data_IF_230765630806
#
_entry.id   IF_230765630806
#
_cell.length_a   1.000
_cell.length_b   1.000
_cell.length_c   1.000
_cell.angle_alpha   90.00
_cell.angle_beta   90.00
_cell.angle_gamma   90.00
#
_symmetry.space_group_name_H-M   'P 1'
#
loop_
_entity.id
_entity.type
_entity.pdbx_description
1 polymer ?
#
# COMPACT_ATOMS: atom_id res chain seq x y z
N UNK A 1 11.64 13.10 -20.68
CA UNK A 1 12.33 14.37 -19.97
C UNK A 1 11.72 15.44 -19.25
N UNK A 2 12.09 16.31 -20.60
CA UNK A 2 11.48 17.59 -21.03
C UNK A 2 10.01 17.75 -20.51
N UNK A 3 9.20 16.91 -20.99
CA UNK A 3 7.41 17.18 -20.68
C UNK A 3 7.37 16.63 -18.94
N UNK A 4 8.36 16.02 -18.38
CA UNK A 4 8.18 15.72 -16.64
C UNK A 4 8.60 16.91 -16.11
N UNK A 5 9.47 17.45 -17.00
CA UNK A 5 9.97 18.84 -16.18
C UNK A 5 9.25 19.99 -16.29
N UNK A 6 8.37 20.20 -17.17
CA UNK A 6 7.56 21.20 -17.64
C UNK A 6 6.24 20.81 -16.80
N UNK A 7 5.85 19.99 -16.39
CA UNK A 7 4.63 19.40 -15.47
C UNK A 7 4.94 19.87 -14.21
N UNK A 8 6.69 19.78 -13.72
CA UNK A 8 7.11 19.93 -12.16
C UNK A 8 7.36 21.73 -12.59
N UNK A 9 7.79 21.88 -13.30
CA UNK A 9 7.90 23.54 -13.66
C UNK A 9 5.84 24.09 -13.32
N UNK A 10 5.18 23.72 -14.21
CA UNK A 10 3.69 23.90 -14.13
C UNK A 10 3.14 24.40 -12.66
N UNK A 11 3.60 23.08 -11.50
CA UNK A 11 3.06 22.62 -10.43
C UNK A 11 3.78 24.14 -9.43
N UNK A 12 4.93 24.49 -9.96
CA UNK A 12 5.74 25.42 -9.19
C UNK A 12 5.40 26.74 -9.47
N UNK A 13 4.79 27.17 -10.76
CA UNK A 13 4.38 28.65 -11.39
C UNK A 13 2.97 28.47 -10.08
N UNK A 14 2.31 28.02 -9.75
CA UNK A 14 0.55 28.01 -9.13
C UNK A 14 1.33 28.38 -7.48
N UNK A 15 2.58 28.68 -7.07
CA UNK A 15 2.38 28.78 -5.46
C UNK A 15 1.57 29.53 -5.01
N UNK A 16 0.61 30.36 -5.70
CA UNK A 16 -0.10 31.88 -5.35
C UNK A 16 -0.87 32.01 -4.05
N UNK A 17 -1.01 30.87 -3.86
CA UNK A 17 -2.52 30.94 -2.85
C UNK A 17 -2.57 29.33 -2.34
N UNK A 18 -1.64 28.69 -1.57
CA UNK A 18 -1.45 27.83 -0.68
C UNK A 18 -1.36 27.83 0.53
N UNK A 19 -2.44 27.39 1.43
CA UNK A 19 -2.83 27.36 2.67
C UNK A 19 -1.31 26.42 3.09
N UNK A 20 -0.37 27.78 3.99
CA UNK A 20 0.34 26.75 5.02
C UNK A 20 -0.63 26.19 6.31
N UNK A 21 -0.41 25.21 6.71
CA UNK A 21 -1.20 24.45 7.46
C UNK A 21 -0.24 25.75 8.83
N UNK A 22 -1.50 25.93 9.67
CA UNK A 22 -1.61 26.94 10.80
C UNK A 22 -0.90 26.11 12.19
N UNK A 23 -0.46 26.81 12.98
CA UNK A 23 0.10 25.95 14.24
C UNK A 23 -0.77 25.90 14.82
N UNK A 24 -1.33 24.29 15.46
CA UNK A 24 -2.51 24.39 16.32
C UNK A 24 -3.69 23.65 15.09
N UNK A 25 -3.92 24.06 14.51
CA UNK A 25 -4.68 24.01 13.17
C UNK A 25 -4.91 22.01 12.79
N UNK A 26 -6.45 21.98 13.17
CA UNK A 26 -6.64 20.18 12.81
C UNK A 26 -7.61 20.11 11.63
N UNK A 27 -7.05 19.10 10.98
CA UNK A 27 -7.60 19.11 9.65
C UNK A 27 -7.96 17.78 9.68
N UNK A 28 -9.10 17.47 8.85
CA UNK A 28 -9.49 15.90 8.37
C UNK A 28 -9.66 15.61 7.00
N UNK A 29 -9.09 14.73 6.30
CA UNK A 29 -8.87 13.99 5.09
C UNK A 29 -9.37 12.60 4.67
N UNK A 30 -10.29 12.72 4.19
CA UNK A 30 -11.11 11.77 3.79
C UNK A 30 -10.00 11.45 1.77
N UNK A 31 -9.79 10.03 1.79
CA UNK A 31 -8.79 10.16 1.01
C UNK A 31 -8.91 8.26 0.20
N UNK A 32 -9.01 8.66 -1.27
CA UNK A 32 -9.33 7.12 -1.87
C UNK A 32 -7.34 7.11 -2.91
N UNK A 33 -7.45 6.03 -3.45
CA UNK A 33 -6.72 5.93 -4.76
C UNK A 33 -6.06 4.46 -4.80
N UNK A 34 -5.08 4.34 -5.03
CA UNK A 34 -4.63 3.43 -5.74
C UNK A 34 -3.67 2.66 -5.33
N UNK A 35 -2.79 1.27 -4.54
CA UNK A 35 -1.94 0.59 -4.52
C UNK A 35 -1.26 -0.60 -5.36
N UNK A 36 0.00 -0.75 -5.62
CA UNK A 36 0.91 -1.35 -6.56
C UNK A 36 1.45 -2.22 -5.15
N UNK A 37 1.08 -3.49 -5.06
CA UNK A 37 1.29 -4.02 -3.86
C UNK A 37 2.60 -5.59 -4.41
N UNK A 38 3.71 -5.41 -3.72
CA UNK A 38 4.99 -6.63 -3.91
C UNK A 38 5.43 -7.12 -2.93
N UNK A 39 5.06 -8.49 -3.24
CA UNK A 39 5.84 -9.44 -1.73
C UNK A 39 7.36 -9.54 -2.17
N UNK A 40 8.36 -9.12 -1.33
CA UNK A 40 9.52 -9.27 -1.52
C UNK A 40 9.95 -10.34 -1.46
N UNK A 41 11.27 -10.43 -2.26
CA UNK A 41 11.49 -12.07 -1.53
C UNK A 41 11.34 -13.26 -2.59
N UNK A 42 9.84 -12.70 -3.40
CA UNK A 42 9.30 -14.56 -4.00
C UNK A 42 9.57 -13.74 -5.57
N UNK A 43 9.11 -14.85 -6.37
CA UNK A 43 8.65 -14.64 -7.78
C UNK A 43 7.47 -13.77 -8.13
N UNK A 44 6.76 -13.41 -7.14
CA UNK A 44 5.52 -13.16 -7.37
C UNK A 44 5.47 -11.46 -8.57
N UNK A 45 4.66 -11.46 -9.01
CA UNK A 45 4.23 -10.26 -10.05
C UNK A 45 3.06 -9.36 -9.29
N UNK A 46 3.70 -7.96 -9.30
CA UNK A 46 2.79 -7.08 -8.79
C UNK A 46 1.25 -6.98 -8.74
N UNK A 47 0.22 -6.82 -7.86
CA UNK A 47 -0.94 -6.44 -8.04
C UNK A 47 -1.02 -4.71 -7.74
N UNK A 48 -2.08 -4.61 -8.46
CA UNK A 48 -2.88 -3.43 -8.30
C UNK A 48 -4.11 -3.77 -7.68
N UNK A 49 -4.29 -2.66 -6.32
CA UNK A 49 -5.43 -2.94 -5.47
C UNK A 49 -5.65 -1.28 -5.06
N UNK A 50 -7.45 -1.23 -4.30
CA UNK A 50 -8.12 0.00 -4.09
C UNK A 50 -6.98 0.51 -2.71
N UNK A 51 -7.17 1.69 -2.20
CA UNK A 51 -7.02 2.51 -1.05
C UNK A 51 -7.91 3.26 -0.83
N UNK A 52 -8.38 3.50 0.49
CA UNK A 52 -9.15 4.36 0.81
C UNK A 52 -9.39 4.69 2.65
N UNK A 53 -9.81 5.92 2.75
CA UNK A 53 -10.26 6.04 4.06
C UNK A 53 -10.05 7.33 4.80
N UNK A 54 -9.39 7.68 6.12
CA UNK A 54 -8.82 9.12 6.39
C UNK A 54 -7.84 9.08 7.16
N UNK A 55 -7.11 10.77 6.90
CA UNK A 55 -5.93 10.88 7.43
C UNK A 55 -6.80 12.78 8.12
N UNK A 56 -6.10 12.04 9.38
CA UNK A 56 -6.49 13.25 10.34
C UNK A 56 -4.53 13.73 10.60
N UNK A 57 -4.47 14.97 10.57
CA UNK A 57 -3.75 16.06 10.42
C UNK A 57 -3.59 17.27 11.63
N UNK A 58 -2.70 17.46 12.34
CA UNK A 58 -2.31 18.10 13.46
C UNK A 58 -0.57 19.47 13.04
N UNK A 59 -1.32 20.74 12.66
CA UNK A 59 -0.35 21.06 12.73
C UNK A 59 0.63 21.66 13.96
N UNK A 60 2.06 21.03 13.96
CA UNK A 60 2.95 21.34 15.32
C UNK A 60 3.63 22.76 15.24
N UNK A 61 4.24 22.65 13.83
CA UNK A 61 4.83 24.49 14.22
C UNK A 61 4.54 24.71 12.03
N UNK A 62 5.11 26.25 11.79
CA UNK A 62 4.82 26.37 10.57
C UNK A 62 4.73 25.71 9.60
N UNK A 63 5.92 25.00 9.63
CA UNK A 63 6.32 23.97 8.42
C UNK A 63 6.50 22.36 8.87
N UNK A 64 5.84 22.26 9.50
CA UNK A 64 5.64 20.56 10.31
C UNK A 64 4.41 20.31 10.97
N UNK A 65 3.87 19.33 10.22
CA UNK A 65 2.72 18.53 10.71
C UNK A 65 2.81 16.80 11.37
N UNK A 66 2.17 16.49 12.12
CA UNK A 66 2.19 15.22 12.57
C UNK A 66 0.82 14.43 11.79
N UNK A 67 0.36 13.39 11.15
CA UNK A 67 -0.66 12.70 10.99
C UNK A 67 -0.79 11.35 11.41
N UNK A 68 -2.10 10.87 11.42
CA UNK A 68 -3.24 9.38 11.52
C UNK A 68 -3.88 9.42 10.52
N UNK A 69 -3.63 8.10 9.88
CA UNK A 69 -4.75 7.79 9.46
C UNK A 69 -5.35 6.35 9.49
N UNK A 70 -6.28 6.03 9.21
CA UNK A 70 -7.07 4.88 8.71
C UNK A 70 -7.71 4.87 7.53
N UNK A 71 -6.98 3.59 6.80
CA UNK A 71 -6.99 3.34 5.52
C UNK A 71 -7.49 1.42 5.21
N UNK A 72 -8.41 1.30 4.88
CA UNK A 72 -8.63 0.21 4.15
C UNK A 72 -7.54 -0.02 2.87
N UNK A 73 -7.03 -1.33 2.57
CA UNK A 73 -5.95 -1.10 1.57
C UNK A 73 -6.05 -2.75 1.13
N UNK A 74 -6.12 -2.67 -0.35
CA UNK A 74 -6.62 -4.12 -0.94
C UNK A 74 -4.89 -4.10 -1.24
N UNK A 75 -4.33 -5.27 -1.06
CA UNK A 75 -2.59 -5.57 -1.43
C UNK A 75 -2.76 -6.70 -1.61
N UNK A 76 -1.42 -7.67 -1.84
CA UNK A 76 -0.96 -8.81 -2.25
C UNK A 76 -0.11 -9.12 -3.66
N UNK A 77 -0.16 -10.44 -3.88
CA UNK A 77 0.39 -10.69 -4.87
C UNK A 77 -0.36 -11.68 -6.01
N UNK A 78 0.49 -11.36 -7.44
CA UNK A 78 -0.55 -12.98 -8.06
C UNK A 78 0.68 -13.31 -8.80
N UNK A 79 0.33 -14.39 -9.71
CA UNK A 79 1.36 -15.66 -10.52
C UNK A 79 0.81 -16.06 -11.48
N UNK A 80 1.36 -15.92 -12.55
CA UNK A 80 0.58 -16.19 -14.23
C UNK A 80 1.57 -17.44 -14.22
N UNK A 81 1.39 -18.56 -14.70
CA UNK A 81 1.84 -19.68 -14.74
C UNK A 81 0.98 -20.44 -15.88
N UNK A 82 1.88 -20.67 -17.82
CA UNK A 82 1.75 -20.93 -18.22
C UNK A 82 2.58 -22.17 -18.99
N UNK A 83 1.88 -23.36 -19.06
CA UNK A 83 2.79 -24.83 -19.30
C UNK A 83 1.50 -25.28 -20.44
N UNK A 84 2.27 -26.19 -21.59
CA UNK A 84 1.67 -27.16 -22.44
C UNK A 84 0.00 -26.64 -22.57
N UNK A 85 -0.48 -25.58 -22.66
CA UNK A 85 -1.72 -25.46 -23.38
C UNK A 85 -2.55 -24.93 -22.08
N UNK A 86 -2.56 -24.98 -21.23
CA UNK A 86 -2.54 -24.98 -19.56
C UNK A 86 -2.03 -23.76 -18.42
N UNK A 87 -3.29 -22.99 -18.37
CA UNK A 87 -2.38 -21.39 -17.81
C UNK A 87 -3.29 -22.06 -15.96
N UNK A 88 -2.50 -21.46 -15.53
CA UNK A 88 -2.97 -21.30 -13.85
C UNK A 88 -2.72 -19.62 -13.42
N UNK A 89 -3.33 -19.41 -12.84
CA UNK A 89 -3.58 -17.85 -11.94
C UNK A 89 -3.67 -17.46 -10.81
N UNK A 90 -2.73 -17.35 -10.27
CA UNK A 90 -2.87 -17.70 -8.17
C UNK A 90 -2.51 -16.40 -8.03
N UNK A 91 -3.52 -15.62 -7.31
CA UNK A 91 -3.72 -14.17 -7.41
C UNK A 91 -3.93 -14.57 -5.45
N UNK A 92 -3.15 -13.81 -4.63
CA UNK A 92 -3.09 -13.75 -3.15
C UNK A 92 -3.80 -11.98 -2.70
N UNK A 93 -4.95 -12.34 -2.40
CA UNK A 93 -5.21 -11.07 -1.77
C UNK A 93 -5.56 -10.72 -0.72
N UNK A 94 -4.50 -9.60 -0.46
CA UNK A 94 -4.60 -9.86 1.15
C UNK A 94 -4.94 -8.01 1.82
N UNK A 95 -5.95 -7.96 2.18
CA UNK A 95 -6.69 -6.89 2.25
C UNK A 95 -6.05 -6.07 3.87
N UNK A 96 -6.08 -5.33 4.42
CA UNK A 96 -5.49 -4.27 5.64
C UNK A 96 -6.04 -3.52 5.87
N UNK A 97 -6.09 -3.35 7.33
CA UNK A 97 -6.61 -1.90 7.73
C UNK A 97 -5.30 -1.23 7.93
N UNK A 98 -4.45 -0.43 7.26
CA UNK A 98 -3.43 0.11 7.87
C UNK A 98 -3.61 1.18 8.30
N UNK A 99 -2.67 1.69 9.69
CA UNK A 99 -2.62 2.98 10.56
C UNK A 99 -1.47 3.17 10.43
N UNK A 100 -0.74 4.48 9.62
CA UNK A 100 0.17 5.12 9.23
C UNK A 100 0.29 6.06 10.45
N UNK A 101 1.11 6.38 11.28
CA UNK A 101 1.45 7.68 12.00
C UNK A 101 2.25 8.48 11.34
N UNK A 102 2.59 9.65 10.68
CA UNK A 102 3.82 10.33 9.68
C UNK A 102 3.99 11.67 10.71
N UNK A 103 5.38 12.19 10.48
CA UNK A 103 5.68 13.14 10.20
C UNK A 103 6.10 13.88 8.87
N UNK A 104 5.43 15.03 8.76
CA UNK A 104 5.04 15.69 7.38
C UNK A 104 5.83 16.95 7.46
N UNK A 105 7.13 17.61 6.63
CA UNK A 105 7.90 18.53 6.45
C UNK A 105 7.27 19.31 5.30
N UNK A 106 6.62 20.70 5.52
CA UNK A 106 6.35 21.36 4.63
C UNK A 106 7.90 22.50 3.51
N UNK A 107 8.43 21.62 2.65
CA UNK A 107 9.75 21.69 2.14
C UNK A 107 9.39 23.67 1.52
N UNK A 108 8.21 23.51 0.55
CA UNK A 108 7.63 24.96 0.13
C UNK A 108 6.13 24.66 0.51
N UNK A 109 5.35 25.76 0.29
CA UNK A 109 4.01 25.65 0.69
C UNK A 109 2.74 24.85 -0.54
N UNK A 110 2.13 24.03 0.47
CA UNK A 110 1.57 23.10 -0.47
C UNK A 110 2.53 21.60 -0.74
N UNK A 111 3.60 21.97 -0.57
CA UNK A 111 4.64 20.59 -1.10
C UNK A 111 5.23 19.71 0.13
N UNK A 112 4.74 18.77 0.63
CA UNK A 112 5.34 17.95 2.11
C UNK A 112 6.18 17.06 1.31
N UNK A 113 7.17 16.45 2.02
CA UNK A 113 7.89 15.07 2.30
C UNK A 113 7.17 14.55 3.53
N UNK A 114 6.64 13.19 3.69
CA UNK A 114 6.24 12.59 4.79
C UNK A 114 6.96 11.20 5.02
N UNK A 115 7.29 11.18 6.18
CA UNK A 115 7.45 9.33 6.76
C UNK A 115 7.08 9.58 8.10
N UNK A 116 7.35 7.80 8.49
CA UNK A 116 6.60 7.53 9.77
C UNK A 116 6.82 5.91 9.79
N UNK A 117 5.80 5.35 10.73
CA UNK A 117 5.50 3.73 10.65
C UNK A 117 4.30 3.71 10.88
N UNK A 118 4.22 2.44 10.30
CA UNK A 118 2.39 2.21 9.46
C UNK A 118 2.32 0.72 10.06
N UNK A 119 1.51 0.92 10.74
CA UNK A 119 0.71 -0.76 11.48
C UNK A 119 -0.34 -1.10 9.93
N UNK A 120 0.04 -2.27 10.03
CA UNK A 120 -1.08 -2.59 9.40
C UNK A 120 -1.79 -4.22 10.26
N UNK A 121 -3.08 -4.55 9.74
CA UNK A 121 -3.79 -5.06 10.56
C UNK A 121 -4.55 -6.24 9.49
N UNK A 122 -4.27 -7.51 8.90
CA UNK A 122 -4.41 -8.05 7.99
C UNK A 122 -6.55 -8.78 8.57
N UNK A 123 -7.37 -8.08 7.39
CA UNK A 123 -8.73 -8.46 7.60
C UNK A 123 -8.94 -9.60 6.85
N UNK A 124 -8.54 -9.94 5.73
CA UNK A 124 -8.88 -10.73 5.02
C UNK A 124 -7.66 -11.27 4.21
N UNK A 125 -7.20 -12.72 3.63
CA UNK A 125 -6.46 -13.33 3.33
C UNK A 125 -6.34 -14.50 2.42
N UNK A 126 -7.18 -14.19 1.02
CA UNK A 126 -7.52 -15.36 0.78
C UNK A 126 -6.71 -15.54 -1.03
N UNK A 127 -6.19 -16.44 -0.89
CA UNK A 127 -5.69 -17.37 -2.46
C UNK A 127 -6.55 -17.97 -3.37
N UNK A 128 -6.45 -17.10 -4.64
CA UNK A 128 -7.37 -17.62 -5.36
C UNK A 128 -6.55 -18.01 -6.54
N UNK A 129 -7.09 -19.66 -6.98
CA UNK A 129 -6.39 -20.01 -7.76
C UNK A 129 -7.81 -20.41 -9.10
N UNK A 130 -6.75 -19.78 -9.86
CA UNK A 130 -7.70 -20.16 -11.44
C UNK A 130 -7.13 -21.27 -12.34
N UNK A 131 -7.74 -22.06 -12.81
CA UNK A 131 -6.84 -22.70 -13.65
C UNK A 131 -7.56 -23.03 -15.00
N UNK A 132 -7.18 -22.72 -16.16
CA UNK A 132 -8.46 -22.85 -17.58
C UNK A 132 -7.57 -24.06 -18.20
N UNK A 133 -8.29 -24.84 -18.47
CA UNK A 133 -8.31 -25.75 -19.44
C UNK A 133 -8.92 -26.31 -20.65
N UNK A 134 -8.30 -26.42 -21.94
CA UNK A 134 -9.26 -26.23 -22.76
C UNK A 134 -9.98 -25.37 -23.42
N UNK A 135 -9.93 -24.06 -22.83
CA UNK A 135 -10.75 -23.04 -22.72
C UNK A 135 -12.27 -22.53 -21.35
N UNK A 136 -12.45 -24.03 -20.10
CA UNK A 136 -12.88 -24.23 -19.25
C UNK A 136 -11.79 -23.27 -18.18
N UNK A 137 -12.81 -22.53 -17.28
CA UNK A 137 -12.09 -21.75 -16.21
C UNK A 137 -12.17 -22.22 -14.98
N UNK A 138 -11.91 -23.02 -13.99
CA UNK A 138 -11.91 -23.76 -12.89
C UNK A 138 -11.15 -22.98 -12.06
N UNK A 139 -12.35 -21.99 -10.73
CA UNK A 139 -11.89 -21.29 -9.86
C UNK A 139 -12.04 -22.33 -8.23
N UNK A 140 -10.79 -21.74 -7.55
CA UNK A 140 -11.01 -22.43 -6.11
C UNK A 140 -10.54 -21.58 -5.62
N UNK A 141 -11.00 -21.19 -4.53
CA UNK A 141 -10.75 -19.94 -3.13
C UNK A 141 -10.60 -20.82 -1.34
N UNK A 142 -9.30 -20.67 -1.18
CA UNK A 142 -8.53 -21.05 -0.04
C UNK A 142 -8.18 -19.89 0.30
N UNK A 143 -7.56 -20.09 2.10
CA UNK A 143 -7.09 -19.03 2.91
C UNK A 143 -5.77 -19.37 2.84
N UNK A 144 -5.24 -18.53 3.20
CA UNK A 144 -3.48 -19.06 3.23
C UNK A 144 -3.03 -19.60 4.27
N UNK A 145 -3.52 -19.90 4.95
CA UNK A 145 -3.09 -21.06 6.25
C UNK A 145 -3.53 -22.30 5.55
N UNK A 146 -4.83 -22.18 4.75
CA UNK A 146 -4.70 -23.63 3.93
C UNK A 146 -4.45 -24.37 2.85
N UNK A 147 -3.78 -22.88 1.67
CA UNK A 147 -2.76 -22.96 0.99
C UNK A 147 -0.99 -23.31 1.26
N UNK A 148 -0.91 -22.80 2.54
CA UNK A 148 0.41 -23.30 2.92
C UNK A 148 0.01 -25.37 3.20
N UNK A 149 -0.98 -25.42 4.09
CA UNK A 149 -1.01 -27.16 4.12
C UNK A 149 -1.06 -28.04 2.99
N UNK A 150 -2.15 -27.45 1.71
CA UNK A 150 -1.85 -27.47 0.64
C UNK A 150 -0.38 -27.89 -0.10
N UNK A 151 0.47 -26.78 -0.22
CA UNK A 151 1.38 -27.47 -0.93
C UNK A 151 2.38 -28.06 -0.18
N UNK A 152 2.06 -27.90 1.21
CA UNK A 152 2.87 -29.12 2.32
C UNK A 152 2.94 -30.48 2.03
N UNK A 153 1.16 -30.77 1.75
CA UNK A 153 0.41 -31.99 1.42
C UNK A 153 1.60 -32.37 -0.17
N UNK A 154 1.85 -31.71 -1.23
CA UNK A 154 2.43 -31.94 -2.73
C UNK A 154 3.63 -31.81 -3.08
N UNK A 155 4.69 -31.89 -1.50
CA UNK A 155 5.97 -31.87 -1.13
C UNK A 155 6.64 -30.96 -1.22
N UNK A 156 6.00 -29.53 -1.10
CA UNK A 156 7.16 -28.37 -1.13
C UNK A 156 7.52 -28.39 0.60
N UNK A 157 9.13 -27.65 -0.02
CA UNK A 157 9.75 -27.77 1.85
C UNK A 157 9.40 -26.03 2.76
N UNK A 158 8.05 -26.56 3.17
CA UNK A 158 7.81 -24.97 4.29
C UNK A 158 7.71 -25.56 5.51
N UNK A 159 8.09 -25.12 6.08
CA UNK A 159 8.69 -25.29 7.84
C UNK A 159 6.91 -25.55 8.45
N UNK A 160 6.64 -26.75 9.23
CA UNK A 160 5.31 -26.82 9.73
C UNK A 160 4.59 -26.02 10.97
N UNK A 161 5.88 -24.83 11.49
CA UNK A 161 5.14 -24.14 12.05
C UNK A 161 5.05 -22.32 11.50
N UNK A 162 5.09 -22.53 9.63
CA UNK A 162 5.02 -21.55 9.33
C UNK A 162 3.09 -20.78 9.02
N UNK A 163 3.00 -20.20 9.21
CA UNK A 163 1.82 -19.98 9.22
C UNK A 163 1.99 -18.00 9.05
N UNK A 164 0.70 -17.55 8.41
CA UNK A 164 0.46 -16.36 8.14
C UNK A 164 0.65 -15.39 8.83
N UNK A 165 1.57 -13.92 9.17
CA UNK A 165 0.87 -13.08 9.83
C UNK A 165 0.26 -11.98 9.75
N UNK A 166 -0.88 -12.01 10.61
CA UNK A 166 -1.97 -11.24 10.07
C UNK A 166 -1.47 -9.45 10.66
N UNK A 167 -0.18 -9.10 11.07
CA UNK A 167 0.30 -8.16 11.75
C UNK A 167 1.63 -7.82 10.55
N UNK A 168 1.20 -6.00 10.10
CA UNK A 168 2.39 -6.19 9.12
C UNK A 168 3.02 -4.39 10.06
N UNK A 169 4.35 -4.18 9.79
CA UNK A 169 4.97 -3.22 10.03
C UNK A 169 5.50 -2.86 9.03
N UNK A 170 5.41 -1.58 8.72
CA UNK A 170 6.33 -1.02 7.79
C UNK A 170 6.35 0.31 7.59
N UNK A 171 7.59 1.03 7.13
CA UNK A 171 7.98 2.03 7.32
C UNK A 171 7.65 2.99 5.31
N UNK A 172 6.38 4.19 5.96
CA UNK A 172 6.44 4.85 4.81
C UNK A 172 7.00 6.05 4.29
N UNK A 173 7.96 6.28 3.30
CA UNK A 173 8.07 7.60 2.71
C UNK A 173 7.43 8.09 1.67
N UNK A 174 7.00 9.86 1.69
CA UNK A 174 6.64 9.79 0.33
C UNK A 174 6.62 11.49 0.40
N UNK A 175 5.83 11.89 -0.33
CA UNK A 175 5.07 13.06 -1.09
C UNK A 175 3.83 13.53 -1.26
N UNK A 176 3.38 14.71 -0.58
CA UNK A 176 2.27 15.16 -0.42
C UNK A 176 2.56 16.11 -1.60
N UNK A 177 1.37 16.82 -2.61
CA UNK A 177 1.09 18.06 -2.84
C UNK A 177 -0.52 18.08 -2.89
N UNK A 178 -0.69 19.73 -2.29
CA UNK A 178 -1.69 20.29 -1.76
C UNK A 178 -2.07 21.64 -2.30
N UNK A 179 -3.45 21.53 -3.40
CA UNK A 179 -3.85 22.71 -4.45
C UNK A 179 -4.93 22.86 -3.79
N UNK A 180 -5.71 24.25 -3.08
CA UNK A 180 -6.23 24.04 -2.37
C UNK A 180 -6.47 23.50 -1.23
N UNK A 181 -7.97 22.65 -1.60
CA UNK A 181 -8.32 21.54 -0.34
C UNK A 181 -8.09 20.30 -0.86
N UNK A 182 -7.37 20.39 -1.98
CA UNK A 182 -7.11 19.12 -2.40
C UNK A 182 -5.54 18.49 -2.12
N UNK A 183 -5.59 17.04 -1.89
CA UNK A 183 -4.05 17.24 -1.61
C UNK A 183 -4.12 15.37 -2.50
N UNK A 184 -2.74 15.16 -3.19
CA UNK A 184 -2.18 13.93 -3.90
C UNK A 184 -1.21 13.72 -3.22
N UNK A 185 -1.35 12.30 -2.72
CA UNK A 185 -0.42 11.91 -2.01
C UNK A 185 0.39 10.72 -2.42
N UNK A 186 1.79 10.67 -2.98
CA UNK A 186 2.46 9.61 -3.44
C UNK A 186 3.67 9.26 -2.39
N UNK A 187 3.47 8.03 -1.70
CA UNK A 187 4.10 7.42 -0.83
C UNK A 187 4.77 5.58 -1.78
N UNK A 188 5.53 5.17 -0.92
CA UNK A 188 6.12 3.89 -0.65
C UNK A 188 6.34 3.52 0.79
N UNK A 189 5.29 2.28 0.93
CA UNK A 189 5.18 1.67 2.27
C UNK A 189 6.39 0.42 2.18
N UNK A 190 7.45 0.57 2.76
CA UNK A 190 8.68 0.05 2.86
C UNK A 190 8.15 -1.60 4.14
N UNK A 191 8.15 -2.51 3.76
CA UNK A 191 7.88 -3.43 4.39
C UNK A 191 8.84 -4.17 5.41
N UNK A 192 8.98 -4.04 6.93
CA UNK A 192 9.60 -4.80 7.30
C UNK A 192 9.88 -6.00 8.27
N UNK A 193 8.34 -6.20 8.55
CA UNK A 193 7.73 -7.27 9.14
C UNK A 193 7.69 -8.81 8.05
N UNK A 194 7.91 -10.06 8.68
CA UNK A 194 7.71 -11.05 7.37
C UNK A 194 6.30 -11.38 7.10
N UNK A 195 5.97 -11.43 6.01
CA UNK A 195 4.49 -12.08 5.97
C UNK A 195 4.11 -13.76 6.34
N UNK A 196 5.37 -14.22 6.13
CA UNK A 196 5.29 -15.62 6.87
C UNK A 196 5.98 -16.04 7.93
N UNK A 197 5.68 -16.59 9.09
CA UNK A 197 6.46 -16.78 10.53
C UNK A 197 7.60 -17.93 9.62
N UNK A 198 8.59 -17.89 10.37
CA UNK A 198 9.93 -18.90 9.57
C UNK A 198 10.25 -19.12 8.29
N UNK A 199 9.47 -17.88 7.68
CA UNK A 199 10.19 -17.95 6.28
C UNK A 199 11.64 -17.55 5.93
N UNK A 200 12.09 -18.60 5.24
CA UNK A 200 13.72 -18.76 5.05
C UNK A 200 14.39 -17.11 4.16
N UNK A 201 13.30 -17.20 2.75
CA UNK A 201 13.08 -15.98 2.30
C UNK A 201 13.25 -14.56 2.93
N UNK A 202 12.16 -14.11 4.19
CA UNK A 202 11.52 -12.97 4.81
C UNK A 202 11.05 -12.55 3.74
N UNK A 203 10.24 -13.46 3.05
CA UNK A 203 8.90 -12.34 2.34
C UNK A 203 8.39 -11.44 3.10
N UNK A 204 8.28 -9.70 2.33
CA UNK A 204 8.04 -8.69 3.35
C UNK A 204 7.16 -8.05 1.82
N UNK A 205 5.84 -7.23 2.87
CA UNK A 205 4.73 -7.08 1.57
C UNK A 205 5.74 -4.92 1.31
N UNK A 206 5.86 -4.83 -0.19
CA UNK A 206 5.67 -3.52 0.05
C UNK A 206 5.20 -2.49 -1.12
N UNK A 207 4.39 -2.16 -0.60
CA UNK A 207 3.36 -1.06 -1.93
C UNK A 207 3.42 0.43 -1.81
N UNK A 208 3.36 0.51 -3.00
CA UNK A 208 3.62 1.74 -3.65
C UNK A 208 1.81 2.55 -3.64
N UNK A 209 1.68 3.82 -3.28
CA UNK A 209 0.61 4.16 -3.00
C UNK A 209 0.02 5.64 -3.52
N UNK A 210 -0.81 5.35 -4.18
CA UNK A 210 -1.22 7.01 -4.91
C UNK A 210 -2.59 7.27 -4.49
N UNK A 211 -2.70 8.66 -3.47
CA UNK A 211 -4.58 8.81 -3.43
C UNK A 211 -4.30 10.13 -3.37
N UNK A 212 -5.99 10.62 -3.31
CA UNK A 212 -5.76 12.16 -3.74
C UNK A 212 -7.40 12.26 -2.71
N UNK A 213 -7.25 13.40 -1.80
CA UNK A 213 -7.54 13.46 -0.61
C UNK A 213 -8.56 14.65 -1.00
N UNK A 214 -9.37 15.49 0.15
CA UNK A 214 -10.20 16.60 0.32
C UNK A 214 -9.63 16.70 1.70
N UNK A 215 -9.10 18.39 1.96
CA UNK A 215 -8.56 18.40 3.43
C UNK A 215 -10.12 19.30 4.00
N UNK A 216 -10.62 18.91 5.05
CA UNK A 216 -11.48 19.98 5.85
C UNK A 216 -10.46 20.43 7.27
N UNK A 217 -10.60 22.05 7.20
CA UNK A 217 -10.75 22.28 8.65
C UNK A 217 -11.11 21.92 9.54
N UNK A 218 -10.71 22.41 10.92
CA UNK A 218 -12.01 21.74 11.81
C UNK A 218 -11.74 22.47 12.97
#
# INVERSE_FOLDING_TARGET
MKKIMMIAAMMVATLGAVAQNEVGQFTLQPKVGMNISKITGSNLNSKVGLVAGFEAEYGVAKNFGVSLAALYSMQGAKRDLKAGGTSVDVKFNLDYINIPVLAQYYIVPGLAVKAGIQFGFNVRNKVKVGTTVAGYNLKDDCSMDEFLDIARALGEQIPSDAKFQKFDLSIPVGLSYEYEDFVLDARYNIGTSKLIKSDPDSSKNSVFQLTIGYKFEL
#
